data_IF_849587347369
#
_entry.id   IF_849587347369
#
_cell.length_a   1.000
_cell.length_b   1.000
_cell.length_c   1.000
_cell.angle_alpha   90.00
_cell.angle_beta   90.00
_cell.angle_gamma   90.00
#
_symmetry.space_group_name_H-M   'P 1'
#
loop_
_entity.id
_entity.type
_entity.pdbx_description
1 polymer ?
#
# COMPACT_ATOMS: atom_id res chain seq x y z
N UNK A 1 -20.82 -34.12 -5.96
CA UNK A 1 -20.36 -32.85 -6.75
C UNK A 1 -20.04 -31.99 -6.57
N UNK A 2 -18.65 -31.58 -6.40
CA UNK A 2 -17.75 -31.11 -5.80
C UNK A 2 -17.77 -30.24 -7.33
N UNK A 3 -18.25 -28.95 -7.30
CA UNK A 3 -17.52 -28.16 -8.44
C UNK A 3 -16.03 -27.95 -8.90
N UNK A 4 -15.40 -28.23 -9.62
CA UNK A 4 -13.76 -28.14 -9.90
C UNK A 4 -13.89 -26.27 -9.35
N UNK A 5 -12.95 -26.57 -9.39
CA UNK A 5 -12.55 -25.39 -8.77
C UNK A 5 -11.50 -24.56 -9.39
N UNK A 6 -12.22 -23.20 -10.40
CA UNK A 6 -12.30 -22.43 -11.43
C UNK A 6 -11.16 -21.79 -11.03
N UNK A 7 -10.10 -22.22 -11.51
CA UNK A 7 -8.35 -21.27 -11.60
C UNK A 7 -8.78 -20.29 -12.73
N UNK A 8 -9.87 -19.98 -12.46
CA UNK A 8 -10.35 -18.80 -13.74
C UNK A 8 -10.21 -17.58 -13.17
N UNK A 9 -9.92 -16.97 -13.54
CA UNK A 9 -9.24 -14.92 -12.81
C UNK A 9 -11.25 -14.74 -12.51
N UNK A 10 -11.35 -14.44 -11.53
CA UNK A 10 -12.43 -13.81 -11.04
C UNK A 10 -12.68 -12.39 -11.79
N UNK A 11 -13.40 -11.48 -12.40
CA UNK A 11 -14.00 -10.17 -12.49
C UNK A 11 -13.30 -9.78 -11.42
N UNK A 12 -13.82 -10.04 -10.28
CA UNK A 12 -13.48 -9.50 -9.07
C UNK A 12 -12.08 -9.72 -8.71
N UNK A 13 -10.93 -10.41 -9.22
CA UNK A 13 -9.66 -10.02 -8.68
C UNK A 13 -8.92 -9.37 -9.64
N UNK A 14 -9.61 -9.20 -11.03
CA UNK A 14 -8.69 -8.23 -12.26
C UNK A 14 -9.01 -6.63 -11.31
N UNK A 15 -10.51 -6.76 -10.78
CA UNK A 15 -11.06 -4.91 -10.25
C UNK A 15 -9.85 -5.15 -8.58
N UNK A 16 -10.03 -5.95 -7.87
CA UNK A 16 -9.29 -5.78 -6.75
C UNK A 16 -7.27 -5.54 -7.49
N UNK A 17 -7.13 -6.45 -8.37
CA UNK A 17 -5.59 -5.87 -8.27
C UNK A 17 -5.41 -4.57 -9.45
N UNK A 18 -6.78 -4.07 -9.86
CA UNK A 18 -5.90 -2.69 -10.94
C UNK A 18 -6.30 -1.69 -9.79
N UNK A 19 -7.27 -1.96 -8.72
CA UNK A 19 -7.25 -0.73 -7.53
C UNK A 19 -6.05 -0.84 -7.08
N UNK A 20 -5.62 -1.74 -6.51
CA UNK A 20 -4.39 -1.80 -5.70
C UNK A 20 -3.19 -1.37 -6.54
N UNK A 21 -3.11 -1.31 -7.62
CA UNK A 21 -2.23 -0.50 -8.82
C UNK A 21 -1.97 0.49 -8.99
N UNK A 22 -3.49 0.95 -8.76
CA UNK A 22 -3.81 2.60 -8.48
C UNK A 22 -3.26 3.27 -7.39
N UNK A 23 -3.37 2.00 -6.15
CA UNK A 23 -3.85 2.87 -4.91
C UNK A 23 -2.08 2.95 -4.77
N UNK A 24 -1.22 2.08 -5.08
CA UNK A 24 0.44 1.94 -4.57
C UNK A 24 1.08 2.87 -5.76
N UNK A 25 0.39 3.09 -6.88
CA UNK A 25 0.91 4.18 -8.22
C UNK A 25 0.64 5.53 -7.32
N UNK A 26 -0.51 5.76 -7.04
CA UNK A 26 -0.48 7.36 -6.04
C UNK A 26 0.13 7.66 -5.22
N UNK A 27 0.35 6.60 -4.28
CA UNK A 27 1.13 6.33 -3.15
C UNK A 27 2.69 6.83 -3.28
N UNK A 28 2.95 6.51 -4.40
CA UNK A 28 4.70 6.58 -4.99
C UNK A 28 4.57 8.01 -5.41
N UNK A 29 3.31 8.45 -6.06
CA UNK A 29 3.27 9.89 -6.42
C UNK A 29 3.34 10.76 -5.11
N UNK A 30 2.40 10.26 -4.40
CA UNK A 30 2.72 10.84 -3.13
C UNK A 30 3.57 11.29 -2.71
N UNK A 31 4.83 10.88 -2.58
CA UNK A 31 6.27 10.29 -1.73
C UNK A 31 6.90 12.21 -2.01
N UNK A 32 6.29 12.56 -3.39
CA UNK A 32 6.68 13.42 -3.68
C UNK A 32 6.04 14.65 -3.64
N UNK A 33 4.49 14.75 -3.03
CA UNK A 33 3.80 15.70 -2.91
C UNK A 33 2.97 16.11 -1.27
N UNK A 34 2.93 14.63 -0.40
CA UNK A 34 2.13 14.70 0.40
C UNK A 34 0.75 14.15 -0.08
N UNK A 35 0.00 14.71 -0.68
CA UNK A 35 -1.12 14.87 -1.10
C UNK A 35 -1.80 13.57 -1.63
N UNK A 36 -0.98 13.39 -3.14
CA UNK A 36 -1.42 12.31 -3.73
C UNK A 36 -0.98 10.74 -2.83
N UNK A 37 -0.39 11.10 -1.58
CA UNK A 37 -0.51 9.72 -0.49
C UNK A 37 -1.54 9.28 0.20
N UNK A 38 -2.29 10.26 0.50
CA UNK A 38 -3.47 10.66 0.90
C UNK A 38 -4.51 9.84 0.00
N UNK A 39 -4.55 10.43 -1.36
CA UNK A 39 -5.33 10.17 -2.21
C UNK A 39 -5.51 8.55 -2.61
N UNK A 40 -4.26 7.83 -2.70
CA UNK A 40 -3.99 6.68 -2.99
C UNK A 40 -4.26 5.48 -1.73
N UNK A 41 -4.55 5.83 -0.34
CA UNK A 41 -5.17 5.52 0.24
C UNK A 41 -6.39 5.39 0.52
N UNK A 42 -6.94 6.52 0.66
CA UNK A 42 -8.61 6.93 0.06
C UNK A 42 -8.64 6.12 -1.00
N UNK A 43 -8.27 5.96 -2.02
CA UNK A 43 -8.60 5.11 -3.17
C UNK A 43 -9.03 3.76 -2.37
N UNK A 44 -7.66 3.33 -1.92
CA UNK A 44 -8.01 2.03 -1.51
C UNK A 44 -9.40 1.71 -0.47
N UNK A 45 -9.07 2.47 0.27
CA UNK A 45 -10.26 2.63 1.49
C UNK A 45 -11.99 2.36 0.36
N UNK A 46 -12.13 3.02 -0.46
CA UNK A 46 -13.19 3.48 -1.06
C UNK A 46 -13.71 2.21 -1.62
N UNK A 47 -12.50 1.28 -2.40
CA UNK A 47 -12.91 0.50 -2.99
C UNK A 47 -12.34 -1.04 -2.26
N UNK A 48 -12.37 -1.14 -0.70
CA UNK A 48 -11.95 -2.04 0.22
C UNK A 48 -12.80 -3.12 -0.15
N UNK A 49 -14.16 -3.08 -0.37
CA UNK A 49 -15.24 -4.25 -0.90
C UNK A 49 -14.65 -5.06 -1.34
N UNK A 50 -14.16 -4.61 -2.88
CA UNK A 50 -13.63 -5.50 -3.71
C UNK A 50 -12.29 -6.38 -3.40
N UNK A 51 -11.35 -5.51 -2.64
CA UNK A 51 -10.49 -6.04 -2.29
C UNK A 51 -10.25 -6.95 -1.38
N UNK A 52 -11.27 -6.88 0.06
CA UNK A 52 -11.56 -7.92 1.06
C UNK A 52 -12.10 -9.56 0.88
N UNK A 53 -13.02 -9.47 -0.49
CA UNK A 53 -13.91 -10.19 -0.82
C UNK A 53 -12.47 -10.78 -2.18
N UNK A 54 -11.40 -10.92 -2.04
CA UNK A 54 -10.61 -11.43 -3.15
C UNK A 54 -9.36 -12.05 -2.36
N UNK A 55 -8.63 -12.54 -3.04
CA UNK A 55 -7.20 -13.18 -2.63
C UNK A 55 -6.38 -12.16 -2.38
N UNK A 56 -6.63 -10.82 -2.58
CA UNK A 56 -5.75 -10.08 -2.30
C UNK A 56 -5.87 -8.59 -1.08
N UNK A 57 -6.69 -9.59 -0.32
CA UNK A 57 -6.94 -8.87 1.08
C UNK A 57 -5.56 -8.84 1.82
N UNK A 58 -4.69 -9.16 2.16
CA UNK A 58 -3.56 -9.07 2.74
C UNK A 58 -2.63 -8.04 2.35
N UNK A 59 -2.52 -7.39 1.23
CA UNK A 59 -2.29 -6.47 0.77
C UNK A 59 -2.79 -5.36 0.84
N UNK A 60 -4.05 -4.95 0.88
CA UNK A 60 -4.62 -3.96 1.57
C UNK A 60 -4.22 -3.59 2.38
N UNK A 61 -4.32 -4.43 3.81
CA UNK A 61 -3.19 -4.27 4.95
C UNK A 61 -2.15 -3.96 4.89
N UNK A 62 -1.01 -4.16 4.15
CA UNK A 62 0.00 -3.86 3.87
C UNK A 62 0.36 -2.06 4.10
N UNK A 63 -0.70 -1.50 2.58
CA UNK A 63 -1.41 -0.07 2.27
C UNK A 63 -1.62 0.38 3.51
N UNK A 64 -2.67 0.11 4.46
CA UNK A 64 -2.91 0.42 5.40
C UNK A 64 -2.24 0.69 6.84
N UNK A 65 -1.23 -0.23 7.03
CA UNK A 65 0.12 -0.14 7.43
C UNK A 65 0.97 0.80 6.88
N UNK A 66 1.23 0.73 5.72
CA UNK A 66 2.31 1.68 5.58
C UNK A 66 1.68 3.07 5.13
N UNK A 67 0.65 3.58 5.21
CA UNK A 67 0.00 4.91 5.31
C UNK A 67 0.68 5.19 6.92
N UNK A 68 -0.17 4.59 8.02
CA UNK A 68 -0.43 5.06 8.82
C UNK A 68 1.33 5.08 9.86
N UNK A 69 1.95 4.45 9.44
CA UNK A 69 3.13 4.62 10.28
C UNK A 69 4.58 5.38 9.33
N UNK A 70 4.11 5.41 7.96
CA UNK A 70 4.37 6.49 6.88
C UNK A 70 4.11 8.41 7.84
N UNK A 71 2.53 8.51 7.93
CA UNK A 71 2.11 9.20 7.94
C UNK A 71 2.72 10.04 10.37
N UNK A 72 2.45 8.37 10.85
CA UNK A 72 3.30 8.86 11.80
C UNK A 72 4.23 8.88 12.04
N UNK A 73 5.37 8.50 11.52
CA UNK A 73 6.63 8.64 11.17
C UNK A 73 7.40 10.07 10.77
N UNK A 74 6.01 10.58 9.97
CA UNK A 74 6.66 11.94 9.44
C UNK A 74 5.87 12.75 10.53
N UNK A 75 5.35 12.91 11.17
CA UNK A 75 4.62 13.70 12.11
C UNK A 75 6.04 13.12 12.94
N UNK A 76 6.24 12.51 14.08
CA UNK A 76 7.71 12.50 14.86
C UNK A 76 8.76 13.08 14.29
N UNK A 77 8.79 12.76 13.07
CA UNK A 77 10.05 13.20 12.77
C UNK A 77 9.81 14.77 12.18
N UNK A 78 9.00 15.34 11.84
CA UNK A 78 9.09 16.34 12.03
C UNK A 78 9.00 17.66 13.36
N UNK A 79 8.44 17.22 14.32
CA UNK A 79 8.68 17.31 15.32
C UNK A 79 10.19 17.25 16.10
N UNK A 80 10.78 16.30 15.91
CA UNK A 80 11.70 16.27 16.30
C UNK A 80 12.64 17.01 15.65
N UNK A 81 12.83 17.29 14.82
CA UNK A 81 13.46 18.41 13.55
C UNK A 81 14.56 19.12 14.47
N UNK A 82 13.76 19.60 15.25
CA UNK A 82 14.14 20.82 15.96
C UNK A 82 15.45 20.42 16.89
N UNK A 83 15.95 19.28 17.02
CA UNK A 83 16.53 18.47 17.81
C UNK A 83 18.01 17.84 16.93
N UNK A 84 18.07 18.52 15.67
CA UNK A 84 18.48 17.39 14.32
C UNK A 84 18.41 16.26 13.93
N UNK A 85 17.79 15.15 15.32
CA UNK A 85 17.36 13.93 14.96
C UNK A 85 16.24 13.29 14.51
N UNK A 86 15.04 14.45 13.87
CA UNK A 86 14.37 14.51 13.44
C UNK A 86 14.95 14.19 11.77
N UNK A 87 15.33 14.67 11.36
CA UNK A 87 16.30 14.70 9.71
C UNK A 87 16.45 12.58 9.53
N UNK A 88 17.38 12.50 10.35
CA UNK A 88 17.34 10.50 10.15
C UNK A 88 16.28 10.20 10.13
N UNK A 89 15.49 10.50 11.65
CA UNK A 89 14.04 9.85 11.43
C UNK A 89 12.97 9.81 10.37
N UNK A 90 13.27 10.68 9.26
CA UNK A 90 12.46 11.17 8.24
C UNK A 90 13.08 10.73 7.44
N UNK A 91 14.15 10.34 6.76
CA UNK A 91 15.44 9.84 6.28
C UNK A 91 15.15 8.37 5.91
N UNK A 92 15.08 7.81 7.06
CA UNK A 92 14.86 6.18 7.33
C UNK A 92 13.42 6.00 6.97
N UNK A 93 12.58 7.01 7.24
CA UNK A 93 11.40 6.76 7.26
C UNK A 93 10.56 6.74 5.91
N UNK A 94 11.37 7.36 4.89
CA UNK A 94 11.12 7.91 3.67
C UNK A 94 11.68 6.73 3.16
N UNK A 95 13.17 5.81 3.04
CA UNK A 95 13.68 4.81 2.50
C UNK A 95 12.97 3.78 2.58
N UNK A 96 12.04 3.57 4.40
CA UNK A 96 11.56 2.36 4.75
C UNK A 96 10.02 2.27 3.57
N UNK A 97 9.25 3.43 3.85
CA UNK A 97 8.39 3.62 2.76
C UNK A 97 8.71 3.31 1.48
N UNK A 98 9.00 3.74 0.95
CA UNK A 98 9.43 3.01 -0.46
C UNK A 98 9.58 1.68 -0.57
N UNK A 99 10.81 0.99 0.18
CA UNK A 99 10.47 -0.31 0.37
C UNK A 99 9.62 -1.21 0.27
N UNK A 100 8.59 -0.71 1.35
CA UNK A 100 7.27 -1.44 1.60
C UNK A 100 6.23 -1.30 0.89
N UNK A 101 6.27 0.51 -0.15
CA UNK A 101 5.87 0.47 -1.40
C UNK A 101 6.12 -0.58 -2.34
N UNK A 102 7.48 -0.85 -3.05
CA UNK A 102 7.98 -1.65 -3.77
C UNK A 102 7.82 -2.89 -3.06
N UNK A 103 8.22 -3.53 -2.50
CA UNK A 103 8.08 -4.89 -1.82
C UNK A 103 5.90 -5.19 -2.15
N UNK A 104 5.04 -4.27 -1.92
CA UNK A 104 3.57 -4.77 -2.11
C UNK A 104 3.72 -4.84 -3.34
N UNK A 105 4.04 -3.55 -4.23
CA UNK A 105 4.11 -3.67 -5.67
C UNK A 105 4.50 -5.24 -6.63
N UNK A 106 5.80 -5.44 -5.92
CA UNK A 106 6.39 -6.63 -6.67
C UNK A 106 5.93 -7.97 -6.36
N UNK A 107 4.81 -7.93 -5.28
CA UNK A 107 4.67 -9.52 -5.25
C UNK A 107 2.63 -9.63 -5.86
N UNK A 108 2.26 -8.41 -5.60
CA UNK A 108 1.16 -8.13 -6.69
C UNK A 108 1.38 -8.40 -7.93
N UNK A 109 2.85 -8.12 -8.61
CA UNK A 109 2.94 -8.33 -10.11
C UNK A 109 3.35 -9.86 -10.46
N UNK A 110 4.15 -10.74 -8.98
CA UNK A 110 4.79 -11.56 -9.35
C UNK A 110 4.03 -12.81 -9.27
N UNK A 111 2.45 -12.80 -9.27
CA UNK A 111 1.32 -13.86 -8.83
C UNK A 111 1.33 -14.91 -7.51
N UNK A 112 2.47 -14.22 -6.53
CA UNK A 112 3.29 -14.97 -5.40
C UNK A 112 2.64 -15.04 -4.37
N UNK A 113 1.27 -15.41 -3.92
CA UNK A 113 0.97 -15.48 -2.65
C UNK A 113 1.62 -15.65 -0.97
N UNK A 114 1.79 -14.38 -1.04
CA UNK A 114 2.36 -13.84 0.41
C UNK A 114 2.19 -15.44 1.38
N UNK A 115 3.28 -16.32 1.16
CA UNK A 115 2.63 -17.54 2.44
C UNK A 115 3.18 -16.63 3.85
#
# INVERSE_FOLDING_TARGET
MGQPTKIVPNEQDEKAKVTLYISYGMMLLGLISGIFFIVGYIWALVKKDEIINSMFSRHFENIQFTFWVGLGLTIIGFLTTLILIGWFILFFAYIWVIYRLLKGLANLTSCKDFF
#
